data_IF_808229667354
#
_entry.id   IF_808229667354
#
_cell.length_a   1.000
_cell.length_b   1.000
_cell.length_c   1.000
_cell.angle_alpha   90.00
_cell.angle_beta   90.00
_cell.angle_gamma   90.00
#
_symmetry.space_group_name_H-M   'P 1'
#
loop_
_entity.id
_entity.type
_entity.pdbx_description
1 polymer ?
#
# COMPACT_ATOMS: atom_id res chain seq x y z
N UNK A 1 5.60 45.56 -21.72
CA UNK A 1 4.65 44.94 -20.99
C UNK A 1 5.13 45.84 -19.48
N UNK A 2 4.65 46.19 -19.05
CA UNK A 2 4.96 46.41 -17.65
C UNK A 2 4.83 45.73 -16.26
N UNK A 3 6.37 45.68 -15.77
CA UNK A 3 6.61 44.58 -14.30
C UNK A 3 5.41 44.68 -13.43
N UNK A 4 4.81 45.44 -13.52
CA UNK A 4 3.36 45.36 -12.56
C UNK A 4 2.19 44.77 -12.90
N UNK A 5 2.07 44.83 -14.04
CA UNK A 5 1.18 43.67 -14.51
C UNK A 5 1.14 42.56 -15.15
N UNK A 6 2.65 41.90 -15.31
CA UNK A 6 2.72 41.16 -14.91
C UNK A 6 2.96 40.05 -13.89
N UNK A 7 3.16 40.88 -13.19
CA UNK A 7 3.00 40.41 -11.47
C UNK A 7 1.94 40.38 -11.27
N UNK A 8 0.36 41.40 -11.57
CA UNK A 8 -0.99 41.36 -10.84
C UNK A 8 -1.87 40.01 -11.90
N UNK A 9 -1.21 40.08 -13.08
CA UNK A 9 -1.75 38.40 -14.06
C UNK A 9 -1.36 37.38 -12.85
N UNK A 10 -0.09 36.90 -13.00
CA UNK A 10 0.54 35.69 -12.53
C UNK A 10 -0.13 35.87 -11.06
N UNK A 11 -0.71 36.55 -10.15
CA UNK A 11 -1.07 36.76 -8.95
C UNK A 11 -2.72 35.83 -8.80
N UNK A 12 -3.17 36.69 -10.07
CA UNK A 12 -4.80 35.89 -10.34
C UNK A 12 -4.66 34.28 -10.85
N UNK A 13 -3.78 33.74 -11.89
CA UNK A 13 -3.74 33.04 -12.16
C UNK A 13 -3.36 32.03 -10.79
N UNK A 14 -1.98 32.29 -9.82
CA UNK A 14 -1.74 31.52 -9.17
C UNK A 14 -2.97 31.36 -8.21
N UNK A 15 -3.72 32.60 -8.09
CA UNK A 15 -5.34 32.29 -7.22
C UNK A 15 -6.29 31.21 -7.86
N UNK A 16 -6.65 31.22 -9.38
CA UNK A 16 -7.69 30.55 -9.89
C UNK A 16 -6.65 29.19 -9.80
N UNK A 17 -5.48 28.42 -9.62
CA UNK A 17 -4.92 27.45 -9.98
C UNK A 17 -5.31 26.99 -8.08
N UNK A 18 -5.19 27.82 -7.35
CA UNK A 18 -5.37 27.01 -5.66
C UNK A 18 -7.06 26.80 -5.42
N UNK A 19 -7.71 27.35 -6.39
CA UNK A 19 -9.05 27.29 -6.45
C UNK A 19 -10.04 26.15 -6.93
N UNK A 20 -8.73 25.02 -7.15
CA UNK A 20 -8.87 23.84 -7.66
C UNK A 20 -9.38 23.03 -6.56
N UNK A 21 -10.24 21.58 -6.70
CA UNK A 21 -10.44 20.36 -5.88
C UNK A 21 -9.45 19.68 -4.97
N UNK A 22 -9.70 19.31 -4.03
CA UNK A 22 -8.31 18.67 -3.16
C UNK A 22 -7.62 17.66 -4.29
N UNK A 23 -8.22 17.02 -4.80
CA UNK A 23 -7.58 15.63 -6.05
C UNK A 23 -6.37 17.09 -6.66
N UNK A 24 -7.05 17.74 -7.71
CA UNK A 24 -6.05 19.03 -7.62
C UNK A 24 -5.08 19.26 -7.13
N UNK A 25 -5.07 19.61 -5.92
CA UNK A 25 -4.54 20.28 -5.67
C UNK A 25 -3.16 19.54 -5.07
N UNK A 26 -3.89 18.02 -4.60
CA UNK A 26 -2.88 17.35 -4.01
C UNK A 26 -1.49 16.81 -5.64
N UNK A 27 -2.31 16.77 -6.63
CA UNK A 27 -1.59 16.75 -7.91
C UNK A 27 -0.54 17.41 -8.08
N UNK A 28 -0.99 18.82 -7.79
CA UNK A 28 -0.27 20.00 -8.49
C UNK A 28 0.64 20.00 -7.45
N UNK A 29 0.69 19.66 -6.32
CA UNK A 29 1.85 19.54 -5.30
C UNK A 29 2.60 18.42 -5.54
N UNK A 30 2.13 17.29 -6.20
CA UNK A 30 3.02 15.68 -6.00
C UNK A 30 4.00 16.88 -7.34
N UNK A 31 2.99 17.52 -8.73
CA UNK A 31 4.04 17.75 -9.52
C UNK A 31 5.36 18.64 -9.32
N UNK A 32 5.06 20.00 -7.94
CA UNK A 32 6.50 20.63 -7.70
C UNK A 32 7.15 19.75 -6.94
N UNK A 33 6.73 18.63 -6.09
CA UNK A 33 7.62 17.65 -5.42
C UNK A 33 8.54 16.64 -6.34
N UNK A 34 8.05 16.67 -7.86
CA UNK A 34 9.27 15.82 -8.85
C UNK A 34 9.68 16.98 -9.37
N UNK A 35 9.71 18.02 -9.76
CA UNK A 35 10.43 19.10 -10.38
C UNK A 35 11.11 19.58 -9.50
N UNK A 36 13.15 19.16 -10.34
CA UNK A 36 14.16 19.31 -9.79
C UNK A 36 14.31 21.26 -8.88
N UNK A 37 13.49 22.07 -9.29
CA UNK A 37 13.59 23.42 -9.83
C UNK A 37 12.51 23.58 -8.85
N UNK A 38 11.30 23.46 -8.17
CA UNK A 38 10.55 23.27 -7.46
C UNK A 38 10.44 22.49 -5.98
N UNK A 39 11.42 20.84 -6.05
CA UNK A 39 10.97 20.34 -5.11
C UNK A 39 12.01 20.69 -4.16
N UNK A 40 13.32 21.56 -3.88
CA UNK A 40 13.86 22.40 -3.06
C UNK A 40 12.59 22.97 -2.01
N UNK A 41 11.64 23.72 -2.52
CA UNK A 41 10.56 24.49 -2.01
C UNK A 41 9.20 24.00 -0.90
N UNK A 42 9.28 22.90 -1.32
CA UNK A 42 8.35 21.71 -1.12
C UNK A 42 8.74 21.09 0.12
N UNK A 43 8.44 20.90 1.63
CA UNK A 43 8.84 20.41 2.70
C UNK A 43 7.80 20.71 3.72
N UNK A 44 7.81 19.59 4.58
CA UNK A 44 7.24 19.50 5.91
C UNK A 44 5.22 19.72 5.55
N UNK A 45 4.75 19.28 4.13
CA UNK A 45 3.51 19.23 4.04
C UNK A 45 2.45 18.62 4.86
N UNK A 46 1.54 19.20 5.78
CA UNK A 46 0.65 18.70 5.97
C UNK A 46 -1.00 18.32 4.88
N UNK A 47 -0.93 17.11 4.81
CA UNK A 47 -1.41 16.51 3.69
C UNK A 47 -2.88 16.67 4.04
N UNK A 48 -3.75 16.81 5.55
CA UNK A 48 -4.44 16.61 6.23
C UNK A 48 -5.30 18.18 5.86
N UNK A 49 -4.86 19.04 5.58
CA UNK A 49 -4.84 20.53 5.62
C UNK A 49 -4.75 21.24 4.43
N UNK A 50 -5.77 20.97 3.20
CA UNK A 50 -6.05 22.00 2.51
C UNK A 50 -5.17 23.21 2.56
N UNK A 51 -5.60 23.97 3.27
CA UNK A 51 -4.95 25.62 3.28
C UNK A 51 -3.54 25.39 3.45
N UNK A 52 -2.51 24.98 4.47
CA UNK A 52 -1.11 24.01 4.37
C UNK A 52 -0.77 23.89 2.47
N UNK A 53 -1.56 22.38 2.14
CA UNK A 53 -1.56 22.62 1.08
C UNK A 53 -1.43 23.39 -0.43
N UNK A 54 -2.40 24.50 -0.02
CA UNK A 54 -2.32 25.45 -1.00
C UNK A 54 -1.10 27.01 -0.58
N UNK A 55 -0.73 27.04 0.85
CA UNK A 55 0.39 27.45 1.13
C UNK A 55 1.41 27.20 0.20
N UNK A 56 1.80 25.80 0.64
CA UNK A 56 3.16 25.20 0.28
C UNK A 56 2.96 25.39 -1.59
N UNK A 57 2.06 25.21 -2.10
CA UNK A 57 1.62 25.93 -3.65
C UNK A 57 2.02 27.14 -4.10
N UNK A 58 1.25 27.64 -3.68
CA UNK A 58 1.92 29.53 -3.76
C UNK A 58 3.40 29.78 -3.41
N UNK A 59 3.80 29.38 -1.96
CA UNK A 59 5.03 29.61 -1.79
C UNK A 59 6.06 29.10 -2.95
N UNK A 60 5.72 28.11 -3.30
CA UNK A 60 6.65 27.14 -4.14
C UNK A 60 6.58 28.11 -5.46
N UNK A 61 5.26 28.18 -6.09
CA UNK A 61 5.34 29.13 -7.01
C UNK A 61 6.38 30.69 -6.93
N UNK A 62 5.41 30.70 -6.08
CA UNK A 62 6.56 32.55 -5.97
C UNK A 62 7.78 32.61 -5.89
N UNK A 63 8.60 31.41 -4.96
CA UNK A 63 10.04 31.39 -4.93
C UNK A 63 10.55 31.11 -6.56
N UNK A 64 10.21 30.09 -7.65
CA UNK A 64 10.54 29.83 -8.56
C UNK A 64 10.35 31.33 -9.46
N UNK A 65 9.19 31.78 -9.44
CA UNK A 65 8.80 33.72 -9.59
C UNK A 65 10.18 33.84 -9.26
N UNK A 66 10.23 34.54 -8.45
CA UNK A 66 11.40 35.24 -7.63
C UNK A 66 13.11 35.13 -8.53
N UNK A 67 13.14 33.73 -8.64
CA UNK A 67 14.24 32.85 -9.22
C UNK A 67 14.27 33.36 -11.15
N UNK A 68 13.18 33.87 -11.74
CA UNK A 68 12.78 33.77 -12.93
C UNK A 68 12.95 32.62 -13.70
N UNK A 69 12.30 31.93 -12.93
CA UNK A 69 11.63 30.29 -13.62
C UNK A 69 10.24 30.75 -14.47
N UNK A 70 9.91 30.23 -15.65
CA UNK A 70 8.29 30.44 -16.04
C UNK A 70 7.34 29.92 -15.75
N UNK A 71 7.08 30.34 -14.31
CA UNK A 71 6.01 30.15 -13.69
C UNK A 71 4.47 29.57 -14.71
N UNK A 72 4.42 30.84 -15.35
CA UNK A 72 3.16 31.07 -16.36
C UNK A 72 3.07 29.17 -16.71
N UNK A 73 4.36 28.95 -17.55
CA UNK A 73 4.11 27.65 -18.41
C UNK A 73 4.20 26.51 -17.80
N UNK A 74 4.73 26.40 -15.92
CA UNK A 74 4.32 25.51 -15.70
C UNK A 74 3.22 25.46 -14.62
N UNK A 75 2.76 26.23 -14.66
CA UNK A 75 0.88 26.25 -13.91
C UNK A 75 0.34 26.00 -15.14
N UNK A 76 0.77 25.95 -16.31
CA UNK A 76 -0.13 25.67 -17.71
C UNK A 76 -0.14 23.91 -18.05
N UNK A 77 1.26 23.54 -17.82
CA UNK A 77 1.66 22.03 -17.64
C UNK A 77 1.18 21.19 -16.72
N UNK A 78 1.03 22.20 -15.60
CA UNK A 78 0.48 21.12 -14.49
C UNK A 78 -1.00 20.82 -14.36
N UNK A 79 -1.96 22.08 -14.97
CA UNK A 79 -3.55 22.32 -15.60
C UNK A 79 -3.76 21.40 -16.37
N UNK A 80 -3.02 21.05 -17.64
CA UNK A 80 -2.98 20.61 -18.97
C UNK A 80 -2.74 19.43 -18.46
N UNK A 81 -1.49 18.71 -18.13
CA UNK A 81 -1.73 17.13 -17.83
C UNK A 81 -2.23 16.74 -16.66
N UNK A 82 -3.08 17.45 -15.31
CA UNK A 82 -4.42 16.97 -14.56
C UNK A 82 -5.36 16.81 -15.78
N UNK A 83 -5.40 17.76 -16.64
CA UNK A 83 -6.95 17.35 -17.34
C UNK A 83 -7.10 16.45 -18.20
N UNK A 84 -5.54 16.47 -19.17
CA UNK A 84 -5.30 15.63 -20.52
C UNK A 84 -4.81 14.01 -19.56
N UNK A 85 -4.51 13.64 -18.72
CA UNK A 85 -3.58 12.74 -18.50
C UNK A 85 -4.47 12.16 -16.95
N UNK A 86 -4.81 13.11 -16.22
CA UNK A 86 -5.44 12.01 -14.86
C UNK A 86 -6.61 11.45 -15.75
N UNK A 87 -6.71 10.30 -14.79
CA UNK A 87 -8.00 9.62 -14.63
C UNK A 87 -9.42 10.09 -14.25
N UNK A 88 -10.27 10.33 -14.70
CA UNK A 88 -11.55 10.52 -13.60
C UNK A 88 -11.67 9.86 -12.56
N UNK A 89 -12.42 10.69 -11.65
CA UNK A 89 -12.38 10.13 -10.18
C UNK A 89 -12.93 8.73 -10.15
N UNK A 90 -14.06 8.70 -10.44
CA UNK A 90 -14.82 7.11 -10.43
C UNK A 90 -14.19 5.74 -10.57
N UNK A 91 -13.33 6.21 -11.29
CA UNK A 91 -12.46 4.63 -11.48
C UNK A 91 -11.81 4.18 -9.93
N UNK A 92 -11.36 5.05 -8.85
CA UNK A 92 -10.93 4.95 -7.91
C UNK A 92 -11.88 5.02 -6.73
N UNK A 93 -12.97 5.78 -7.10
CA UNK A 93 -14.18 5.49 -5.76
C UNK A 93 -14.16 4.76 -5.17
N UNK A 94 -14.00 3.42 -5.69
CA UNK A 94 -13.75 2.46 -5.03
C UNK A 94 -13.10 1.94 -3.31
N UNK A 95 -12.15 2.64 -3.68
CA UNK A 95 -10.46 2.61 -2.54
C UNK A 95 -11.25 3.78 -1.47
N UNK A 96 -12.04 5.40 -1.48
CA UNK A 96 -12.07 6.39 -0.87
C UNK A 96 -12.05 6.45 0.43
N UNK A 97 -12.73 5.30 0.83
CA UNK A 97 -12.90 5.13 2.13
C UNK A 97 -12.30 3.95 3.15
N UNK A 98 -11.23 3.22 2.26
CA UNK A 98 -10.81 2.25 2.93
C UNK A 98 -9.93 2.21 2.41
N UNK A 99 -8.52 2.13 3.84
CA UNK A 99 -7.20 1.96 4.06
C UNK A 99 -6.68 0.90 3.79
N UNK A 100 -7.30 -0.28 3.53
CA UNK A 100 -6.75 -1.31 3.42
C UNK A 100 -6.90 -1.49 1.31
N UNK A 101 -8.34 -0.38 0.89
CA UNK A 101 -8.45 -1.04 -0.16
C UNK A 101 -7.67 -0.29 -1.52
N UNK A 102 -6.77 1.02 -0.60
CA UNK A 102 -5.79 1.68 -0.85
C UNK A 102 -4.22 1.28 -1.12
N UNK A 103 -4.27 0.66 0.37
CA UNK A 103 -3.00 -0.68 0.49
C UNK A 103 -3.16 -1.78 -0.67
N UNK A 104 -4.04 -2.24 -0.84
CA UNK A 104 -4.09 -3.25 -1.98
C UNK A 104 -3.86 -2.68 -3.02
N UNK A 105 -4.89 -1.43 -3.22
CA UNK A 105 -3.84 -1.06 -4.94
C UNK A 105 -2.62 -0.91 -4.83
N UNK A 106 -2.45 -0.18 -4.52
CA UNK A 106 -0.48 0.57 -4.16
C UNK A 106 0.58 -0.81 -4.54
N UNK A 107 -0.13 -2.17 -3.55
CA UNK A 107 0.68 -3.38 -3.88
C UNK A 107 0.67 -3.51 -5.19
N UNK A 108 -0.76 -3.89 -5.53
CA UNK A 108 -1.14 -4.38 -7.23
C UNK A 108 -0.39 -3.33 -7.92
N UNK A 109 -0.36 -1.86 -7.76
CA UNK A 109 0.14 -0.95 -8.66
C UNK A 109 2.11 -1.51 -8.94
N UNK A 110 2.37 -1.50 -7.46
CA UNK A 110 3.70 -1.87 -7.25
C UNK A 110 3.96 -2.77 -7.76
N UNK A 111 3.71 -4.23 -8.25
CA UNK A 111 3.58 -5.22 -8.50
C UNK A 111 3.56 -5.30 -9.68
N UNK A 112 2.70 -4.97 -10.37
CA UNK A 112 2.61 -5.14 -12.04
C UNK A 112 3.52 -4.28 -12.56
N UNK A 113 3.58 -3.03 -12.27
CA UNK A 113 4.65 -2.06 -12.91
C UNK A 113 5.63 -2.27 -12.28
N UNK A 114 6.77 -3.24 -11.59
CA UNK A 114 7.70 -3.14 -11.37
C UNK A 114 8.82 -3.09 -11.60
N UNK A 115 8.89 -4.09 -13.06
CA UNK A 115 9.90 -4.25 -13.62
C UNK A 115 9.44 -3.50 -14.92
N UNK A 116 8.80 -2.02 -15.37
CA UNK A 116 8.27 -1.39 -16.54
C UNK A 116 9.36 0.05 -15.66
N UNK A 117 8.37 0.20 -14.12
CA UNK A 117 9.10 1.52 -13.87
C UNK A 117 9.63 1.76 -12.98
N UNK A 118 11.29 0.66 -13.10
CA UNK A 118 11.95 0.77 -11.55
C UNK A 118 12.39 2.18 -11.32
N UNK A 119 12.25 2.90 -12.19
CA UNK A 119 12.71 4.24 -11.67
C UNK A 119 11.91 5.24 -10.99
N UNK A 120 10.43 4.84 -11.05
CA UNK A 120 9.21 5.66 -10.44
C UNK A 120 9.16 4.78 -9.14
N UNK A 121 9.50 3.56 -8.81
CA UNK A 121 9.78 2.17 -7.85
C UNK A 121 10.88 2.74 -6.76
N UNK A 122 12.04 3.33 -7.46
CA UNK A 122 12.86 3.86 -6.61
C UNK A 122 12.74 4.91 -6.22
N UNK A 123 12.02 6.00 -6.83
CA UNK A 123 11.44 6.78 -6.12
C UNK A 123 10.88 6.72 -4.84
N UNK A 124 10.09 5.70 -4.61
CA UNK A 124 9.12 5.42 -3.70
C UNK A 124 10.09 4.88 -2.78
N UNK A 125 11.04 4.20 -2.75
CA UNK A 125 11.66 3.61 -2.01
C UNK A 125 12.92 5.11 -1.13
N UNK A 126 13.21 6.00 -2.02
CA UNK A 126 14.04 7.10 -1.72
C UNK A 126 13.67 7.86 -1.24
N UNK A 127 12.32 8.73 -1.49
CA UNK A 127 11.80 10.12 -0.87
C UNK A 127 10.32 10.08 -0.74
N UNK A 128 9.21 11.04 0.13
CA UNK A 128 8.44 11.27 0.28
C UNK A 128 7.33 11.60 -0.22
N UNK A 129 7.31 10.40 -1.24
CA UNK A 129 6.59 11.08 -2.59
C UNK A 129 5.14 10.87 -2.60
N UNK A 130 4.50 9.67 -1.89
CA UNK A 130 3.55 9.16 -1.38
C UNK A 130 3.36 9.62 -0.30
N UNK A 131 1.82 10.34 0.44
CA UNK A 131 1.88 10.75 1.64
C UNK A 131 1.05 9.37 2.46
N UNK A 132 1.15 8.42 2.70
CA UNK A 132 0.44 7.32 3.06
C UNK A 132 -0.40 7.26 4.69
N UNK A 133 -0.34 8.74 4.81
CA UNK A 133 -1.68 8.31 6.20
C UNK A 133 -2.93 9.06 5.35
N UNK A 134 -3.87 8.14 6.17
CA UNK A 134 -5.10 8.16 6.38
C UNK A 134 -5.72 9.08 5.59
N UNK A 135 -5.73 10.31 6.07
CA UNK A 135 -6.43 11.73 5.79
C UNK A 135 -6.04 12.08 4.14
N UNK A 136 -4.79 11.53 3.95
CA UNK A 136 -4.74 11.85 1.96
C UNK A 136 -4.38 10.64 1.53
N UNK A 137 -4.08 9.52 2.06
CA UNK A 137 -3.35 8.06 1.45
C UNK A 137 -4.41 8.42 -0.10
N UNK A 138 -6.24 7.90 -0.51
CA UNK A 138 -6.61 8.10 -1.08
C UNK A 138 -6.25 8.83 -2.54
N UNK A 139 -5.87 10.16 -1.93
CA UNK A 139 -5.58 11.36 -3.32
C UNK A 139 -4.17 11.43 -3.89
N UNK A 140 -3.38 10.85 -2.90
CA UNK A 140 -2.00 10.84 -3.44
C UNK A 140 -1.56 9.65 -4.02
N UNK A 141 -2.26 7.95 -3.45
CA UNK A 141 -1.84 7.23 -4.24
C UNK A 141 -2.20 7.76 -5.48
N UNK A 142 -3.51 7.98 -6.06
CA UNK A 142 -3.91 8.60 -7.55
C UNK A 142 -3.24 9.61 -8.05
N UNK A 143 -2.70 10.70 -7.49
CA UNK A 143 -2.26 11.49 -8.11
C UNK A 143 -0.60 10.84 -8.15
N UNK A 144 -0.18 10.12 -7.83
CA UNK A 144 1.05 9.43 -8.31
C UNK A 144 1.09 8.32 -9.50
N UNK A 145 -0.17 7.62 -9.20
CA UNK A 145 -0.61 6.98 -10.10
C UNK A 145 -0.99 7.49 -11.59
N UNK A 146 -1.77 8.57 -11.29
CA UNK A 146 -1.84 9.37 -12.92
C UNK A 146 -0.61 9.76 -13.67
N UNK A 147 0.58 10.33 -12.74
CA UNK A 147 1.83 10.56 -13.19
C UNK A 147 2.57 9.33 -13.58
N UNK A 148 2.66 8.24 -13.05
CA UNK A 148 3.03 7.00 -13.52
C UNK A 148 2.87 6.46 -15.21
N UNK A 149 1.65 6.78 -15.26
CA UNK A 149 0.80 6.61 -16.65
C UNK A 149 0.85 7.24 -17.45
N UNK A 150 1.52 8.56 -17.23
CA UNK A 150 1.01 9.81 -18.32
C UNK A 150 1.58 10.08 -19.69
N UNK A 151 2.05 8.60 -20.30
CA UNK A 151 1.98 8.60 -21.76
C UNK A 151 0.74 8.32 -22.40
N UNK A 152 0.12 8.92 -23.39
CA UNK A 152 -0.73 8.50 -23.80
C UNK A 152 -0.78 6.99 -24.84
N UNK A 153 0.05 6.29 -25.06
CA UNK A 153 0.13 5.29 -25.51
C UNK A 153 -0.47 4.52 -24.12
N UNK A 154 -0.16 4.12 -23.32
CA UNK A 154 -0.38 3.58 -21.52
C UNK A 154 -2.06 3.37 -21.05
N UNK A 155 -2.64 4.62 -21.39
CA UNK A 155 -3.77 5.45 -20.78
C UNK A 155 -4.91 4.15 -21.06
N UNK A 156 -5.00 3.47 -22.02
CA UNK A 156 -6.47 2.70 -22.41
C UNK A 156 -5.91 1.06 -21.09
N UNK A 157 -4.96 0.77 -21.63
CA UNK A 157 -4.26 -0.20 -20.71
C UNK A 157 -4.22 -0.26 -19.42
N UNK A 158 -3.83 0.77 -18.90
CA UNK A 158 -3.93 1.05 -17.87
C UNK A 158 -5.35 1.49 -16.93
N UNK A 159 -6.08 1.81 -17.67
CA UNK A 159 -7.57 1.78 -17.52
C UNK A 159 -8.54 0.61 -17.42
N UNK A 160 -8.02 -0.65 -18.36
CA UNK A 160 -8.72 -2.09 -17.94
C UNK A 160 -8.15 -2.54 -16.89
N UNK A 161 -6.33 -2.55 -16.72
CA UNK A 161 -5.95 -2.76 -15.80
C UNK A 161 -6.97 -2.55 -14.64
N UNK A 162 -7.23 -1.19 -13.93
CA UNK A 162 -7.54 -0.77 -13.15
C UNK A 162 -9.19 -1.00 -12.79
N UNK A 163 -9.90 -1.04 -13.63
CA UNK A 163 -11.41 -2.16 -13.70
C UNK A 163 -10.82 -3.87 -13.38
N UNK A 164 -10.28 -4.04 -14.31
CA UNK A 164 -10.01 -5.60 -13.71
C UNK A 164 -9.28 -5.23 -11.79
N UNK A 165 -8.42 -4.55 -11.44
CA UNK A 165 -8.33 -4.31 -10.30
C UNK A 165 -9.49 -4.26 -9.40
N UNK A 166 -10.21 -3.17 -9.42
CA UNK A 166 -11.49 -3.19 -8.81
C UNK A 166 -12.89 -4.20 -8.81
N UNK A 167 -12.91 -5.11 -10.05
CA UNK A 167 -13.50 -6.35 -10.10
C UNK A 167 -13.10 -7.44 -8.78
N UNK A 168 -11.51 -7.64 -9.35
CA UNK A 168 -11.50 -8.87 -8.21
C UNK A 168 -11.56 -7.99 -6.36
N UNK A 169 -11.31 -6.33 -6.76
CA UNK A 169 -11.24 -6.03 -5.21
C UNK A 169 -12.71 -6.66 -4.74
N UNK A 170 -13.72 -6.31 -5.56
CA UNK A 170 -15.17 -6.80 -5.38
C UNK A 170 -15.31 -8.39 -4.65
N UNK A 171 -14.48 -8.57 -5.45
CA UNK A 171 -14.50 -10.24 -5.29
C UNK A 171 -13.79 -10.79 -3.71
N UNK A 172 -12.83 -9.63 -3.57
CA UNK A 172 -12.34 -10.07 -1.94
C UNK A 172 -13.60 -10.80 -0.98
N UNK A 173 -14.14 -11.82 -1.21
CA UNK A 173 -14.76 -12.43 0.22
C UNK A 173 -13.85 -12.52 1.20
N UNK A 174 -14.14 -12.32 2.32
CA UNK A 174 -13.61 -12.77 3.50
C UNK A 174 -12.92 -13.91 3.89
N UNK A 175 -11.63 -14.07 3.04
CA UNK A 175 -10.68 -15.31 3.53
C UNK A 175 -10.32 -15.40 4.44
N UNK A 176 -9.80 -16.48 4.99
CA UNK A 176 -9.56 -17.62 6.30
C UNK A 176 -8.39 -15.96 7.20
N UNK A 177 -7.65 -15.55 6.15
CA UNK A 177 -6.33 -14.68 6.70
C UNK A 177 -7.02 -13.31 7.35
N UNK A 178 -8.01 -12.78 6.33
CA UNK A 178 -8.66 -11.75 6.77
C UNK A 178 -8.80 -11.66 8.14
N UNK A 179 -10.09 -13.20 8.53
CA UNK A 179 -10.61 -12.92 9.70
C UNK A 179 -9.72 -13.28 10.72
N UNK A 180 -8.85 -14.07 10.20
CA UNK A 180 -7.58 -14.41 11.94
C UNK A 180 -6.73 -12.93 11.47
N UNK A 181 -6.65 -12.05 10.81
CA UNK A 181 -5.85 -10.65 11.24
C UNK A 181 -6.88 -9.78 11.90
N UNK A 182 -8.00 -9.97 11.36
CA UNK A 182 -8.84 -8.84 11.89
C UNK A 182 -9.28 -8.75 13.70
N UNK A 183 -9.13 -10.14 14.02
CA UNK A 183 -9.60 -10.38 15.39
C UNK A 183 -7.85 -10.07 16.13
N UNK A 184 -7.16 -9.96 15.66
CA UNK A 184 -5.63 -9.35 16.09
C UNK A 184 -5.86 -7.77 16.36
N UNK A 185 -5.69 -7.24 17.77
CA UNK A 185 -5.94 -6.43 18.22
C UNK A 185 -4.94 -5.74 19.45
N UNK A 186 -3.68 -6.83 19.61
CA UNK A 186 -2.61 -5.95 19.79
C UNK A 186 -1.73 -5.07 19.23
N UNK A 187 -1.09 -4.08 19.49
CA UNK A 187 -0.10 -3.40 18.50
C UNK A 187 0.94 -4.24 18.45
N UNK A 188 1.58 -5.01 19.32
CA UNK A 188 2.95 -5.16 19.44
C UNK A 188 2.14 -7.02 18.75
N UNK A 189 1.39 -7.60 18.72
CA UNK A 189 0.86 -8.36 17.47
C UNK A 189 1.14 -8.09 16.22
N UNK A 190 0.42 -7.14 16.20
CA UNK A 190 0.56 -6.16 15.18
C UNK A 190 2.08 -6.11 14.17
N UNK A 191 2.61 -5.73 15.14
CA UNK A 191 4.00 -5.37 15.01
C UNK A 191 4.83 -6.45 14.60
N UNK A 192 4.77 -7.50 15.41
CA UNK A 192 5.20 -8.76 15.31
C UNK A 192 4.66 -9.79 13.57
N UNK A 193 3.52 -9.95 13.63
CA UNK A 193 2.92 -10.12 12.14
C UNK A 193 3.89 -9.50 10.85
N UNK A 194 3.76 -8.19 11.07
CA UNK A 194 4.22 -7.04 10.05
C UNK A 194 5.92 -7.26 10.13
N UNK A 195 6.63 -7.68 10.89
CA UNK A 195 8.04 -7.94 10.89
C UNK A 195 8.59 -9.39 10.54
N UNK A 196 7.48 -10.28 11.01
CA UNK A 196 7.75 -11.60 10.12
C UNK A 196 7.74 -11.56 8.76
N UNK A 197 5.94 -10.88 8.04
CA UNK A 197 6.37 -10.80 6.63
C UNK A 197 7.50 -10.57 6.10
N UNK A 198 8.28 -9.19 6.63
CA UNK A 198 9.90 -8.09 6.08
C UNK A 198 10.47 -9.40 6.50
N UNK A 199 10.84 -10.20 7.09
CA UNK A 199 11.79 -11.38 7.79
C UNK A 199 11.55 -12.69 6.66
N UNK A 200 10.28 -12.78 5.94
CA UNK A 200 9.97 -13.89 4.77
C UNK A 200 11.20 -13.50 3.28
N UNK A 201 11.34 -12.32 3.31
CA UNK A 201 11.42 -11.63 2.05
C UNK A 201 12.63 -12.18 1.79
N UNK A 202 13.60 -12.61 3.40
CA UNK A 202 15.22 -12.61 3.37
C UNK A 202 15.52 -14.24 3.63
N UNK A 203 14.49 -15.09 4.03
CA UNK A 203 14.58 -16.44 3.92
C UNK A 203 13.08 -17.16 3.63
N UNK A 204 13.86 -18.00 2.67
CA UNK A 204 12.89 -18.95 1.80
C UNK A 204 11.86 -19.70 2.47
N UNK A 205 10.98 -19.14 2.44
CA UNK A 205 9.31 -19.85 2.82
C UNK A 205 8.80 -20.70 1.39
N UNK A 206 8.85 -21.76 1.72
CA UNK A 206 7.98 -22.70 0.42
C UNK A 206 6.54 -21.87 0.57
N UNK A 207 6.44 -20.37 0.25
CA UNK A 207 4.95 -20.33 -0.62
C UNK A 207 5.34 -19.85 -1.68
N UNK A 208 4.53 -19.97 -2.36
CA UNK A 208 4.84 -19.77 -4.16
C UNK A 208 5.17 -17.82 -3.52
N UNK A 209 5.53 -17.10 -3.19
CA UNK A 209 5.19 -15.40 -3.09
C UNK A 209 6.82 -15.11 -3.87
N UNK A 210 6.52 -14.28 -5.15
CA UNK A 210 7.82 -13.54 -5.53
C UNK A 210 8.60 -12.49 -4.78
N UNK A 211 9.44 -12.72 -4.99
CA UNK A 211 10.34 -11.53 -4.38
C UNK A 211 9.97 -10.03 -4.56
N UNK A 212 9.37 -9.78 -5.76
CA UNK A 212 8.95 -8.56 -6.23
C UNK A 212 7.66 -8.13 -4.84
N UNK A 213 7.18 -9.02 -5.34
CA UNK A 213 5.71 -8.70 -4.16
C UNK A 213 5.96 -8.54 -2.46
N UNK A 214 7.49 -9.09 -1.84
CA UNK A 214 7.83 -8.95 -0.47
C UNK A 214 8.78 -7.74 -0.59
N UNK A 215 9.35 -7.11 -1.79
CA UNK A 215 9.66 -6.08 -1.86
C UNK A 215 8.95 -4.71 -2.04
N UNK A 216 7.53 -4.52 -2.61
CA UNK A 216 6.37 -4.10 -2.96
C UNK A 216 5.79 -4.11 -1.36
N UNK A 217 5.39 -4.81 -0.75
CA UNK A 217 4.90 -4.73 0.89
C UNK A 217 6.42 -4.51 1.84
N UNK A 218 7.36 -4.62 1.81
CA UNK A 218 8.93 -4.07 2.62
C UNK A 218 8.57 -2.63 2.82
N UNK A 219 8.60 -2.17 0.64
CA UNK A 219 8.44 -0.79 0.45
C UNK A 219 7.51 0.12 1.16
N UNK A 220 6.72 -0.63 1.64
CA UNK A 220 4.87 0.55 2.21
C UNK A 220 5.45 0.34 3.40
N UNK A 221 6.31 -1.04 3.95
CA UNK A 221 6.37 -1.25 5.74
C UNK A 221 7.16 -0.16 6.09
N UNK A 222 8.09 0.48 5.06
CA UNK A 222 9.46 1.49 5.88
C UNK A 222 9.01 3.34 6.41
N UNK A 223 7.47 2.80 5.65
CA UNK A 223 6.78 4.76 6.18
C UNK A 223 6.43 4.78 7.38
N UNK A 224 6.53 5.37 8.69
CA UNK A 224 6.65 5.30 9.89
C UNK A 224 5.25 6.05 10.63
N UNK A 225 4.23 5.81 10.09
CA UNK A 225 2.35 6.08 10.74
C UNK A 225 1.38 5.47 9.95
N UNK A 226 1.58 4.21 9.78
CA UNK A 226 0.65 3.37 8.81
C UNK A 226 0.09 2.22 9.30
N UNK A 227 -1.54 2.21 9.04
CA UNK A 227 -1.95 1.18 9.82
C UNK A 227 -1.12 -0.02 9.17
N UNK A 228 -0.31 -0.81 10.12
CA UNK A 228 0.44 -2.04 9.87
C UNK A 228 -0.76 -3.13 9.53
N UNK A 229 -1.97 -3.23 10.28
CA UNK A 229 -3.14 -4.11 10.00
C UNK A 229 -3.51 -4.09 8.43
N UNK A 230 -3.76 -2.72 8.26
CA UNK A 230 -4.15 -2.61 6.96
C UNK A 230 -3.48 -3.07 5.83
N UNK A 231 -2.14 -2.73 5.97
CA UNK A 231 -1.21 -3.11 5.04
C UNK A 231 -1.31 -5.14 5.13
N UNK A 232 -0.90 -5.57 6.28
CA UNK A 232 -0.68 -6.72 6.05
C UNK A 232 -2.36 -7.84 5.61
N UNK A 233 -3.33 -6.97 6.23
CA UNK A 233 -4.65 -7.91 5.08
C UNK A 233 -4.52 -7.44 4.16
N UNK A 234 -4.08 -6.05 3.62
CA UNK A 234 -4.33 -5.96 1.83
C UNK A 234 -3.33 -6.77 1.18
N UNK A 235 -1.86 -7.22 1.78
CA UNK A 235 -1.18 -8.39 1.37
C UNK A 235 -1.59 -9.54 1.05
N UNK A 236 -2.27 -9.84 2.19
CA UNK A 236 -2.70 -11.17 1.91
C UNK A 236 -4.29 -11.24 1.15
N UNK A 237 -4.73 -10.18 0.90
CA UNK A 237 -6.00 -10.00 -0.15
C UNK A 237 -5.34 -10.00 -1.50
N UNK A 238 -4.11 -9.71 -1.64
CA UNK A 238 -3.32 -9.55 -2.86
C UNK A 238 -2.74 -10.85 -2.84
N UNK A 239 -2.36 -11.97 -2.28
CA UNK A 239 -1.81 -13.24 -2.22
C UNK A 239 -3.24 -14.24 -2.36
N UNK A 240 -4.14 -13.96 -2.45
CA UNK A 240 -5.42 -14.90 -2.18
C UNK A 240 -5.84 -14.80 -3.55
N UNK A 241 -5.85 -13.66 -4.54
CA UNK A 241 -5.87 -13.40 -5.74
C UNK A 241 -4.63 -13.40 -6.73
N UNK A 242 -3.81 -13.49 -6.59
CA UNK A 242 -2.21 -13.48 -7.16
C UNK A 242 -1.69 -14.78 -8.51
N UNK A 243 -2.61 -15.48 -7.97
CA UNK A 243 -2.75 -16.78 -9.01
C UNK A 243 -3.30 -17.85 -8.49
N UNK A 244 -3.36 -18.92 -9.74
CA UNK A 244 -4.15 -20.15 -9.65
C UNK A 244 -3.93 -20.93 -7.97
N UNK A 245 -2.85 -20.77 -7.52
CA UNK A 245 -2.72 -21.15 -6.31
C UNK A 245 -2.62 -20.31 -4.89
N UNK A 246 -3.11 -18.96 -4.98
CA UNK A 246 -2.76 -17.95 -3.97
C UNK A 246 -3.46 -17.43 -2.53
N UNK A 247 -5.22 -18.86 -3.14
CA UNK A 247 -5.72 -19.47 -1.80
C UNK A 247 -5.07 -19.94 -0.88
N UNK A 248 -4.09 -20.94 -1.41
CA UNK A 248 -2.70 -21.90 -1.14
C UNK A 248 -1.87 -21.55 0.05
N UNK A 249 -0.93 -20.28 -0.75
CA UNK A 249 -0.21 -19.25 -0.79
C UNK A 249 -0.94 -18.34 0.42
N UNK A 250 -2.12 -17.98 0.66
CA UNK A 250 -2.47 -16.73 2.16
C UNK A 250 -2.80 -18.26 3.10
N UNK A 251 -3.44 -18.84 2.80
CA UNK A 251 -4.01 -20.31 4.23
C UNK A 251 -1.44 -20.47 4.60
N UNK A 252 -1.32 -21.04 3.67
CA UNK A 252 0.07 -21.38 4.14
C UNK A 252 0.84 -20.38 5.14
N UNK A 253 1.02 -19.21 4.29
CA UNK A 253 1.26 -17.98 4.90
C UNK A 253 0.91 -17.60 6.79
N UNK A 254 -0.76 -17.78 6.88
CA UNK A 254 -1.89 -17.28 7.53
C UNK A 254 -1.47 -18.57 8.64
N UNK A 255 -1.50 -19.44 8.31
CA UNK A 255 -0.80 -20.84 9.57
C UNK A 255 0.80 -20.71 10.20
N UNK A 256 1.71 -20.72 8.96
CA UNK A 256 2.96 -20.16 9.85
C UNK A 256 3.22 -18.70 10.70
N UNK A 257 2.28 -18.05 10.42
CA UNK A 257 2.52 -16.97 11.33
C UNK A 257 1.87 -16.65 12.24
N UNK A 258 0.38 -17.22 12.41
CA UNK A 258 -0.33 -17.92 13.62
C UNK A 258 0.50 -18.93 14.47
N UNK A 259 0.92 -19.72 13.93
CA UNK A 259 2.21 -20.32 14.91
C UNK A 259 3.45 -20.30 15.57
N UNK A 260 4.14 -19.08 14.68
CA UNK A 260 4.81 -18.23 14.93
C UNK A 260 4.49 -17.47 16.35
N UNK A 261 3.42 -16.48 16.11
CA UNK A 261 2.88 -15.80 16.67
C UNK A 261 2.76 -16.38 18.16
N UNK A 262 1.97 -17.76 18.37
CA UNK A 262 1.39 -17.95 19.16
C UNK A 262 2.71 -18.69 20.35
N UNK A 263 3.69 -19.13 19.28
CA UNK A 263 4.82 -19.21 20.62
C UNK A 263 5.65 -18.16 20.66
N UNK A 264 5.73 -17.34 19.58
CA UNK A 264 6.21 -16.07 19.86
C UNK A 264 5.54 -15.37 21.75
N UNK A 265 3.87 -15.67 21.80
CA UNK A 265 3.47 -15.00 22.69
C UNK A 265 3.73 -16.10 24.05
N UNK A 266 3.94 -17.03 23.79
CA UNK A 266 4.31 -18.43 24.66
C UNK A 266 5.19 -17.67 25.47
N UNK A 267 6.80 -17.82 24.33
CA UNK A 267 8.12 -17.02 25.04
C UNK A 267 8.34 -15.71 25.94
N UNK A 268 7.00 -15.21 25.32
CA UNK A 268 7.13 -13.46 26.10
C UNK A 268 6.29 -14.06 27.81
N UNK A 269 5.68 -14.62 27.65
CA UNK A 269 4.38 -15.62 29.07
C UNK A 269 5.29 -16.03 29.78
N UNK A 270 6.59 -16.11 30.08
CA UNK A 270 7.21 -17.04 30.78
C UNK A 270 6.46 -18.12 32.27
N UNK A 271 5.45 -17.57 32.40
CA UNK A 271 5.10 -17.72 33.60
C UNK A 271 3.43 -18.76 33.46
N UNK A 272 3.59 -19.14 32.23
CA UNK A 272 2.41 -20.62 32.23
C UNK A 272 2.37 -21.21 30.79
N UNK A 273 3.22 -22.48 30.76
CA UNK A 273 2.72 -23.32 29.78
C UNK A 273 3.43 -24.31 30.05
N UNK A 274 3.00 -26.08 30.38
CA UNK A 274 2.78 -27.20 30.74
C UNK A 274 3.33 -28.01 29.08
N UNK A 275 4.07 -28.58 29.20
CA UNK A 275 4.40 -29.73 27.93
C UNK A 275 3.20 -29.99 27.69
N UNK A 276 2.40 -30.05 26.90
CA UNK A 276 1.22 -30.78 26.52
C UNK A 276 1.36 -32.46 25.61
N UNK A 277 1.25 -33.38 25.91
CA UNK A 277 1.63 -34.16 25.26
C UNK A 277 0.43 -34.81 24.70
N UNK A 278 0.16 -35.01 23.32
CA UNK A 278 -1.41 -35.49 22.77
C UNK A 278 -0.91 -37.10 22.06
N UNK A 279 -1.82 -37.53 22.85
CA UNK A 279 -2.29 -39.27 22.14
C UNK A 279 -2.97 -38.90 20.83
N UNK A 280 -1.95 -39.11 19.71
CA UNK A 280 -3.22 -39.20 18.55
C UNK A 280 -3.22 -40.44 18.18
N UNK A 281 -4.34 -40.65 17.80
CA UNK A 281 -4.92 -42.64 17.46
C UNK A 281 -4.19 -42.55 16.13
N UNK A 282 -3.29 -43.56 16.11
CA UNK A 282 -2.90 -44.29 14.93
C UNK A 282 -3.09 -43.98 13.82
N UNK A 283 -4.64 -43.96 13.52
CA UNK A 283 -5.24 -44.49 12.05
C UNK A 283 -5.28 -42.24 11.50
N UNK A 284 -5.24 -41.50 12.40
CA UNK A 284 -4.95 -40.24 12.22
C UNK A 284 -3.16 -39.48 11.67
N UNK A 285 -2.53 -40.27 11.90
CA UNK A 285 -1.15 -40.32 12.24
C UNK A 285 -0.62 -39.73 10.48
N UNK A 286 -1.52 -40.63 9.46
CA UNK A 286 -1.79 -40.44 7.88
C UNK A 286 -2.15 -38.74 7.60
N UNK A 287 -3.43 -38.71 8.04
CA UNK A 287 -3.73 -37.48 8.11
C UNK A 287 -3.69 -36.23 8.07
N UNK A 288 -2.39 -36.15 9.28
CA UNK A 288 -1.72 -35.35 10.07
C UNK A 288 0.22 -35.43 8.67
N UNK A 289 0.25 -36.00 8.45
CA UNK A 289 1.17 -36.21 7.34
C UNK A 289 0.61 -35.77 6.40
N UNK A 290 -0.04 -35.96 5.71
CA UNK A 290 -0.86 -35.31 4.13
C UNK A 290 -1.35 -33.89 4.87
N UNK A 291 -1.52 -33.02 5.80
CA UNK A 291 -1.88 -31.77 6.34
C UNK A 291 -0.66 -31.65 6.40
N UNK A 292 0.48 -31.51 7.15
CA UNK A 292 1.87 -31.33 6.98
C UNK A 292 2.67 -31.03 5.75
N UNK A 293 2.29 -32.16 4.74
CA UNK A 293 2.81 -31.74 3.55
C UNK A 293 1.75 -31.08 2.53
N UNK A 294 0.84 -30.67 2.50
CA UNK A 294 0.08 -30.00 1.89
C UNK A 294 0.41 -28.46 2.09
N UNK A 295 0.70 -28.29 3.87
CA UNK A 295 0.25 -27.22 3.82
C UNK A 295 2.40 -26.57 4.34
N UNK A 296 2.83 -27.13 4.01
CA UNK A 296 4.68 -27.19 4.05
C UNK A 296 4.83 -26.97 5.17
N UNK A 297 4.23 -27.33 6.14
CA UNK A 297 4.40 -27.44 7.68
C UNK A 297 5.90 -27.90 8.28
N UNK A 298 6.21 -27.64 9.44
CA UNK A 298 7.94 -28.51 9.88
C UNK A 298 7.83 -29.44 10.50
N UNK A 299 6.78 -29.60 11.23
CA UNK A 299 6.05 -30.55 12.25
C UNK A 299 4.83 -30.98 12.42
N UNK A 300 4.36 -32.04 12.64
CA UNK A 300 2.90 -32.52 13.49
C UNK A 300 2.36 -31.65 14.26
N UNK A 301 3.52 -31.57 15.41
CA UNK A 301 3.19 -30.17 16.49
C UNK A 301 2.17 -28.91 15.83
N UNK A 302 2.70 -28.26 15.02
CA UNK A 302 2.54 -27.63 14.08
C UNK A 302 1.22 -27.48 13.27
N UNK A 303 0.62 -29.10 12.92
CA UNK A 303 -0.64 -29.26 12.43
C UNK A 303 -1.68 -29.18 13.31
N UNK A 304 -1.21 -29.90 14.21
CA UNK A 304 -2.35 -30.45 15.78
C UNK A 304 -2.60 -28.98 16.52
N UNK A 305 -1.64 -27.50 16.64
CA UNK A 305 -1.44 -26.02 16.40
C UNK A 305 -2.52 -25.61 15.86
N UNK A 306 -2.13 -25.72 14.49
CA UNK A 306 -3.28 -25.42 13.30
C UNK A 306 -4.68 -25.41 13.67
N UNK A 307 -4.58 -26.58 13.94
CA UNK A 307 -6.03 -27.01 14.11
C UNK A 307 -6.97 -26.80 15.39
N UNK A 308 -6.26 -26.89 16.32
CA UNK A 308 -6.67 -25.73 17.65
C UNK A 308 -7.13 -24.66 17.31
N UNK A 309 -6.04 -23.52 16.93
CA UNK A 309 -6.24 -22.38 16.02
C UNK A 309 -7.42 -22.16 15.67
N UNK A 310 -7.74 -23.19 14.46
CA UNK A 310 -8.91 -23.22 13.86
C UNK A 310 -10.10 -23.18 14.73
N UNK A 311 -10.16 -24.44 15.56
CA UNK A 311 -11.35 -24.37 16.73
C UNK A 311 -12.05 -23.50 17.57
N UNK A 312 -10.69 -22.72 17.59
CA UNK A 312 -10.62 -21.24 18.47
C UNK A 312 -11.43 -20.26 17.73
N UNK A 313 -11.14 -20.61 16.49
CA UNK A 313 -11.08 -19.44 15.54
C UNK A 313 -13.07 -19.50 14.84
N UNK A 314 -13.68 -20.48 14.93
CA UNK A 314 -14.73 -20.98 14.50
C UNK A 314 -15.47 -20.93 15.58
N UNK A 315 -15.31 -20.64 17.16
CA UNK A 315 -16.31 -20.41 18.35
C UNK A 315 -16.52 -19.03 18.76
N UNK A 316 -15.65 -18.01 18.20
CA UNK A 316 -15.32 -16.61 18.41
C UNK A 316 -16.60 -15.83 17.30
#
# INVERSE_FOLDING_TARGET
>A
MNSNESSKQLKYDCNRLLQGSERELIYYLNYLQEDIKSCKYISGVNYKNLKDIKIKIQNALDKLFIHKINVENLMNDMQDDFLNLAFEEQYFSWIKNSDRACYWLLLNILIIYSKENEREINKLKNEDYINLNSGSMYYSIISWFDKMVSSYDDYDDSKNNIKLLMDDWYHITDHSAFIWVSKINSPVEIDYCFNYIQELGINTIDVFILPEHIDAFILLGKKELIGKKDIIIAFFDYLFLSSRNGILAAENLKMKMANALSSWKNRRNKEGYVDVHFDIKKENIPKLEALKKRFNLMSKKEVVNALIEREYDKKG
#
